data_IF_550102220016
#
_entry.id   IF_550102220016
#
_cell.length_a   1.000
_cell.length_b   1.000
_cell.length_c   1.000
_cell.angle_alpha   90.00
_cell.angle_beta   90.00
_cell.angle_gamma   90.00
#
_symmetry.space_group_name_H-M   'P 1'
#
loop_
_entity.id
_entity.type
_entity.pdbx_description
1 polymer ?
#
# COMPACT_ATOMS: atom_id res chain seq x y z
N UNK A 1 -0.71 -6.40 1.16
CA UNK A 1 -1.51 -5.57 1.28
C UNK A 1 -2.27 -4.76 2.53
N UNK A 2 -3.20 -5.74 3.26
CA UNK A 2 -3.77 -5.08 4.61
C UNK A 2 -2.77 -5.28 5.54
N UNK A 3 -1.66 -6.43 5.69
CA UNK A 3 -0.76 -6.28 6.66
C UNK A 3 -0.26 -5.23 5.93
N UNK A 4 0.65 -4.48 5.08
CA UNK A 4 1.54 -3.65 4.71
C UNK A 4 0.47 -2.19 5.47
N UNK A 5 -1.04 -2.19 4.75
CA UNK A 5 -1.89 -0.87 5.16
C UNK A 5 -1.70 -0.57 6.57
N UNK A 6 -2.16 -1.78 7.61
CA UNK A 6 -1.86 -1.66 9.07
C UNK A 6 -0.62 -1.08 9.54
N UNK A 7 0.63 -1.19 8.98
CA UNK A 7 1.91 -1.09 9.40
C UNK A 7 2.10 0.90 9.15
N UNK A 8 1.64 0.52 7.95
CA UNK A 8 1.57 2.29 7.08
C UNK A 8 1.00 3.30 7.31
N UNK A 9 -0.49 3.10 8.15
CA UNK A 9 -0.88 3.81 9.04
C UNK A 9 -0.75 4.13 10.25
N UNK A 10 -0.18 2.61 10.72
CA UNK A 10 0.63 2.70 12.45
C UNK A 10 1.92 4.21 12.28
N UNK A 11 2.83 3.73 11.09
CA UNK A 11 4.01 4.30 10.89
C UNK A 11 3.33 5.53 10.65
N UNK A 12 2.90 6.44 9.99
CA UNK A 12 1.79 7.76 10.20
C UNK A 12 1.75 7.93 11.27
N UNK A 13 0.91 7.85 11.96
CA UNK A 13 0.66 7.93 13.56
C UNK A 13 1.49 8.04 14.35
N UNK A 14 3.12 7.13 14.59
CA UNK A 14 3.92 7.43 15.17
C UNK A 14 4.70 8.87 14.89
N UNK A 15 4.70 8.87 12.64
CA UNK A 15 5.62 10.02 12.94
C UNK A 15 4.63 11.34 12.91
N UNK A 16 3.49 11.06 13.02
CA UNK A 16 2.52 12.46 13.64
C UNK A 16 2.78 12.73 14.89
N UNK A 17 3.34 11.35 16.18
CA UNK A 17 2.84 11.49 17.19
C UNK A 17 1.64 11.51 17.83
N UNK A 18 0.56 11.40 17.09
CA UNK A 18 -0.60 11.24 17.46
C UNK A 18 -1.49 10.24 16.68
N UNK A 19 -2.64 9.55 17.08
CA UNK A 19 -3.82 8.66 16.41
C UNK A 19 -4.90 9.34 15.93
N UNK A 20 -4.54 10.77 16.12
CA UNK A 20 -5.78 11.80 15.51
C UNK A 20 -5.70 12.09 13.73
N UNK A 21 -6.70 11.71 13.18
CA UNK A 21 -6.68 11.42 11.42
C UNK A 21 -6.23 13.13 11.48
N UNK A 22 -6.82 13.90 11.73
CA UNK A 22 -6.27 15.77 10.92
C UNK A 22 -4.73 15.79 10.86
N UNK A 23 -3.98 14.80 12.11
CA UNK A 23 -2.69 15.32 12.22
C UNK A 23 -1.93 14.16 11.13
N UNK A 24 -1.98 12.66 12.03
CA UNK A 24 -1.31 11.57 10.64
C UNK A 24 -1.64 11.24 9.42
N UNK A 25 -2.93 12.37 9.02
CA UNK A 25 -3.17 11.80 7.46
C UNK A 25 -2.06 13.38 6.55
N UNK A 26 -1.66 13.84 6.67
CA UNK A 26 -0.32 14.67 6.15
C UNK A 26 0.60 14.07 6.12
N UNK A 27 1.27 13.05 7.63
CA UNK A 27 2.26 12.40 7.55
C UNK A 27 2.17 11.09 6.59
N UNK A 28 0.63 10.32 6.69
CA UNK A 28 0.38 9.67 5.69
C UNK A 28 0.36 9.63 4.24
N UNK A 29 0.18 10.79 3.66
CA UNK A 29 0.20 10.84 2.49
C UNK A 29 2.00 11.71 1.95
N UNK A 30 2.67 11.74 2.83
CA UNK A 30 3.76 12.06 2.47
C UNK A 30 4.89 10.50 3.06
N UNK A 31 4.29 9.42 3.45
CA UNK A 31 4.66 8.19 3.58
C UNK A 31 4.96 7.46 2.69
N UNK A 32 6.71 7.45 2.60
CA UNK A 32 6.89 6.38 1.59
C UNK A 32 7.77 4.67 2.73
N UNK A 33 7.06 4.27 2.20
CA UNK A 33 6.93 2.49 3.17
C UNK A 33 7.57 1.64 2.20
N UNK A 34 8.66 0.80 2.92
CA UNK A 34 8.72 -0.60 2.33
C UNK A 34 8.33 -1.88 2.56
N UNK A 35 7.26 -2.31 2.21
CA UNK A 35 6.77 -3.16 2.77
C UNK A 35 6.89 -4.05 1.88
N UNK A 36 6.22 -5.48 2.86
CA UNK A 36 6.14 -6.94 2.16
C UNK A 36 5.40 -7.01 0.68
N UNK A 37 4.83 -6.49 0.35
CA UNK A 37 4.37 -6.08 -1.13
C UNK A 37 4.81 -5.13 -2.05
N UNK A 38 6.06 -4.86 -1.40
CA UNK A 38 6.47 -3.56 -2.32
C UNK A 38 7.08 -2.44 -1.63
N UNK A 39 7.40 -0.97 -2.40
CA UNK A 39 7.37 0.30 -2.04
C UNK A 39 6.51 1.17 -2.02
N UNK A 40 5.54 1.69 -1.09
CA UNK A 40 4.13 1.95 -0.87
C UNK A 40 4.20 3.65 -0.69
N UNK A 41 3.49 4.22 -1.43
CA UNK A 41 3.68 5.82 -1.57
C UNK A 41 2.71 5.92 -2.28
N UNK A 42 2.08 7.42 -1.91
CA UNK A 42 0.31 8.17 -2.59
C UNK A 42 0.51 8.81 -3.38
N UNK A 43 -0.13 9.36 -4.49
CA UNK A 43 -0.10 10.16 -5.02
C UNK A 43 -0.92 11.76 -4.37
N UNK A 44 -1.26 12.65 -5.21
CA UNK A 44 -2.00 13.67 -4.58
C UNK A 44 -3.30 13.53 -4.28
N UNK A 45 -4.24 12.65 -4.87
CA UNK A 45 -5.20 11.52 -4.53
C UNK A 45 -5.51 10.85 -3.51
N UNK A 46 -4.32 9.58 -3.23
CA UNK A 46 -4.36 8.73 -2.23
C UNK A 46 -4.04 7.78 -2.75
N UNK A 47 -3.75 7.75 -3.61
CA UNK A 47 -3.83 6.13 -5.19
C UNK A 47 -2.30 5.77 -4.21
N UNK A 48 -1.84 4.56 -4.46
CA UNK A 48 -0.67 3.75 -4.54
C UNK A 48 0.24 4.04 -5.51
N UNK A 49 0.80 4.85 -5.59
CA UNK A 49 1.96 4.93 -6.78
C UNK A 49 2.58 3.82 -7.02
N UNK A 50 2.45 3.60 -7.93
CA UNK A 50 3.66 2.47 -8.96
C UNK A 50 2.59 0.87 -8.02
N UNK A 51 1.08 0.89 -8.38
CA UNK A 51 0.97 -0.16 -7.43
C UNK A 51 0.93 -1.45 -8.50
N UNK A 52 1.76 -3.03 -8.16
CA UNK A 52 1.86 -3.97 -9.08
C UNK A 52 0.76 -4.76 -9.24
N UNK A 53 -0.05 -4.79 -10.42
CA UNK A 53 -1.43 -4.91 -10.79
C UNK A 53 -0.91 -6.97 -10.80
N UNK A 54 -1.29 -7.86 -10.30
CA UNK A 54 -1.28 -9.10 -10.58
C UNK A 54 -2.45 -9.92 -11.49
N UNK A 55 -2.28 -10.05 -12.95
CA UNK A 55 -3.27 -10.72 -13.55
C UNK A 55 -3.28 -12.37 -13.28
N UNK A 56 -4.29 -13.01 -12.63
CA UNK A 56 -4.30 -14.21 -12.77
C UNK A 56 -5.73 -14.52 -13.42
N UNK A 57 -5.50 -16.35 -13.84
CA UNK A 57 -6.55 -16.86 -14.63
C UNK A 57 -6.37 -18.21 -13.58
N UNK A 58 -7.50 -19.25 -14.18
CA UNK A 58 -7.81 -20.33 -13.53
C UNK A 58 -7.77 -21.20 -14.87
N UNK A 59 -6.74 -22.36 -14.97
CA UNK A 59 -6.52 -23.42 -16.04
C UNK A 59 -6.45 -24.61 -15.00
N UNK A 60 -7.59 -25.58 -15.35
CA UNK A 60 -7.58 -26.55 -14.72
C UNK A 60 -8.07 -26.71 -13.47
N UNK A 61 -8.17 -25.75 -13.20
CA UNK A 61 -9.09 -25.26 -11.65
C UNK A 61 -8.19 -24.87 -10.82
N UNK A 62 -7.06 -24.70 -10.90
CA UNK A 62 -5.46 -23.93 -10.43
C UNK A 62 -5.86 -22.52 -11.11
N UNK A 63 -5.57 -21.83 -9.44
CA UNK A 63 -5.28 -20.39 -10.05
C UNK A 63 -3.75 -20.02 -10.68
N UNK A 64 -3.38 -19.64 -11.95
CA UNK A 64 -2.19 -19.29 -12.69
C UNK A 64 -1.89 -17.85 -12.21
N UNK A 65 -0.57 -17.57 -12.37
CA UNK A 65 -0.30 -16.19 -13.00
C UNK A 65 -0.75 -15.46 -14.44
N UNK A 66 -0.84 -14.55 -14.90
CA UNK A 66 -0.34 -14.57 -16.21
C UNK A 66 0.62 -13.63 -16.67
N UNK A 67 0.82 -12.08 -15.67
CA UNK A 67 0.96 -11.20 -15.71
C UNK A 67 1.13 -10.19 -14.69
N UNK A 68 2.36 -9.92 -14.28
CA UNK A 68 2.54 -8.52 -13.23
C UNK A 68 2.89 -7.27 -13.61
N UNK A 69 1.98 -6.66 -13.88
CA UNK A 69 2.11 -4.82 -14.48
C UNK A 69 2.12 -4.07 -13.16
N UNK A 70 3.28 -3.34 -13.81
CA UNK A 70 3.76 -1.76 -12.55
C UNK A 70 4.23 -0.87 -13.40
#
# INVERSE_FOLDING_TARGET
YVYDAVKVMANAMVTANSSDPEKYLPALKATQYSGVTGNIAFDEKGDIKNGALTLMTYKGGERTTLAVIR
#
